data_IF_311832796496
#
_entry.id   IF_311832796496
#
_cell.length_a   1.000
_cell.length_b   1.000
_cell.length_c   1.000
_cell.angle_alpha   90.00
_cell.angle_beta   90.00
_cell.angle_gamma   90.00
#
_symmetry.space_group_name_H-M   'P 1'
#
loop_
_entity.id
_entity.type
_entity.pdbx_description
1 polymer ?
2 non-polymer ?
3 water ?
#
# COMPACT_ATOMS: atom_id res chain seq x y z
N UNK A 1 13.46 19.10 -3.37
CA UNK A 1 13.30 17.77 -2.80
C UNK A 1 11.82 17.49 -2.60
N UNK A 2 11.41 16.26 -2.87
CA UNK A 2 10.01 15.85 -2.73
C UNK A 2 9.55 15.91 -1.28
N UNK A 3 8.43 16.59 -1.02
CA UNK A 3 7.78 16.54 0.28
C UNK A 3 6.59 15.59 0.24
N UNK A 4 6.59 14.61 1.14
CA UNK A 4 5.48 13.67 1.31
C UNK A 4 4.73 13.98 2.59
N UNK A 5 3.42 14.23 2.51
CA UNK A 5 2.63 14.58 3.69
C UNK A 5 1.85 13.40 4.25
N UNK A 6 2.00 13.17 5.55
CA UNK A 6 1.30 12.11 6.25
C UNK A 6 2.14 11.38 7.27
N UNK A 7 1.51 10.64 8.19
CA UNK A 7 2.28 9.83 9.14
C UNK A 7 3.00 8.67 8.49
N UNK A 8 4.24 8.45 8.92
CA UNK A 8 5.01 7.31 8.44
C UNK A 8 4.38 5.96 8.79
N UNK A 9 3.53 5.92 9.83
CA UNK A 9 2.91 4.65 10.22
C UNK A 9 1.58 4.40 9.51
N UNK A 10 1.10 5.37 8.73
CA UNK A 10 -0.17 5.17 8.04
C UNK A 10 0.01 4.47 6.69
N UNK A 11 -0.96 3.64 6.36
CA UNK A 11 -0.95 2.81 5.15
C UNK A 11 -0.72 3.61 3.88
N UNK A 12 -1.48 4.70 3.73
CA UNK A 12 -1.50 5.44 2.48
C UNK A 12 -0.17 6.19 2.19
N UNK A 13 0.39 6.91 3.19
CA UNK A 13 1.73 7.46 2.93
C UNK A 13 2.81 6.40 2.76
N UNK A 14 2.68 5.27 3.45
CA UNK A 14 3.64 4.19 3.30
C UNK A 14 3.74 3.68 1.87
N UNK A 15 2.60 3.57 1.19
CA UNK A 15 2.62 3.14 -0.20
C UNK A 15 3.53 4.04 -1.03
N UNK A 16 3.37 5.35 -0.85
CA UNK A 16 4.20 6.32 -1.56
C UNK A 16 5.69 6.20 -1.15
N UNK A 17 5.94 6.14 0.15
CA UNK A 17 7.30 6.06 0.64
C UNK A 17 8.02 4.81 0.08
N UNK A 18 7.30 3.69 0.01
CA UNK A 18 7.90 2.46 -0.50
C UNK A 18 8.37 2.65 -1.95
N UNK A 19 7.55 3.30 -2.79
CA UNK A 19 7.97 3.55 -4.16
C UNK A 19 9.17 4.48 -4.24
N UNK A 20 9.18 5.55 -3.45
CA UNK A 20 10.30 6.48 -3.50
C UNK A 20 11.61 5.80 -3.06
N UNK A 21 11.53 4.98 -2.01
CA UNK A 21 12.70 4.25 -1.56
C UNK A 21 13.17 3.28 -2.62
N UNK A 22 12.26 2.56 -3.25
CA UNK A 22 12.65 1.61 -4.29
C UNK A 22 13.34 2.32 -5.47
N UNK A 23 12.87 3.51 -5.79
CA UNK A 23 13.41 4.28 -6.90
C UNK A 23 14.58 5.17 -6.54
N UNK A 24 15.00 5.15 -5.28
CA UNK A 24 16.11 5.98 -4.85
C UNK A 24 15.85 7.47 -4.99
N UNK A 25 14.61 7.86 -4.72
CA UNK A 25 14.20 9.26 -4.75
C UNK A 25 14.25 9.83 -3.32
N UNK A 26 15.08 10.85 -3.13
CA UNK A 26 15.17 11.50 -1.82
C UNK A 26 13.87 12.21 -1.51
N UNK A 27 13.43 12.14 -0.27
CA UNK A 27 12.23 12.84 0.13
C UNK A 27 12.26 13.23 1.60
N UNK A 28 11.46 14.25 1.91
CA UNK A 28 11.23 14.71 3.27
C UNK A 28 9.79 14.34 3.64
N UNK A 29 9.63 13.67 4.76
CA UNK A 29 8.30 13.35 5.27
C UNK A 29 7.85 14.46 6.19
N UNK A 30 6.63 14.94 5.96
CA UNK A 30 6.00 15.92 6.81
C UNK A 30 4.82 15.26 7.52
N UNK A 31 5.01 14.97 8.80
CA UNK A 31 3.98 14.37 9.60
C UNK A 31 2.71 15.20 9.63
N UNK A 32 1.58 14.53 9.47
CA UNK A 32 0.27 15.15 9.63
C UNK A 32 -0.44 14.33 10.69
N UNK A 33 -0.99 14.99 11.71
CA UNK A 33 -1.53 14.31 12.89
C UNK A 33 -3.01 13.98 12.64
N UNK A 34 -3.23 12.75 12.17
CA UNK A 34 -4.57 12.34 11.77
C UNK A 34 -5.51 12.15 12.96
N UNK A 35 -4.97 11.69 14.07
CA UNK A 35 -5.80 11.45 15.25
C UNK A 35 -6.43 12.74 15.75
N UNK A 36 -5.71 13.85 15.64
CA UNK A 36 -6.22 15.13 16.08
C UNK A 36 -6.95 15.91 14.99
N UNK A 37 -6.98 15.38 13.77
CA UNK A 37 -7.75 16.00 12.70
C UNK A 37 -7.04 17.12 11.95
N UNK A 38 -5.71 17.11 11.97
CA UNK A 38 -4.94 18.13 11.25
C UNK A 38 -5.31 18.12 9.76
N UNK A 39 -5.64 16.94 9.24
CA UNK A 39 -5.93 16.79 7.82
C UNK A 39 -7.23 17.49 7.41
N UNK A 40 -8.06 17.86 8.38
CA UNK A 40 -9.32 18.54 8.07
C UNK A 40 -9.22 20.07 8.27
N UNK A 41 -8.05 20.56 8.69
CA UNK A 41 -7.84 22.00 8.87
C UNK A 41 -7.67 22.72 7.52
N UNK A 42 -8.15 23.98 7.43
CA UNK A 42 -8.07 24.76 6.17
C UNK A 42 -6.70 24.75 5.51
N UNK A 43 -5.65 24.83 6.30
CA UNK A 43 -4.30 24.89 5.75
C UNK A 43 -4.00 23.60 4.95
N UNK A 44 -4.36 22.45 5.50
CA UNK A 44 -4.05 21.21 4.81
C UNK A 44 -5.02 20.96 3.66
N UNK A 45 -6.26 21.43 3.78
CA UNK A 45 -7.24 21.26 2.70
C UNK A 45 -6.80 21.98 1.43
N UNK A 46 -5.93 22.98 1.56
CA UNK A 46 -5.35 23.63 0.39
C UNK A 46 -4.38 22.71 -0.37
N UNK A 47 -3.82 21.74 0.34
CA UNK A 47 -2.94 20.73 -0.25
C UNK A 47 -3.70 19.51 -0.78
N UNK A 48 -4.60 18.97 0.02
CA UNK A 48 -5.41 17.81 -0.36
C UNK A 48 -6.86 18.16 -0.03
N UNK A 49 -7.68 18.47 -1.04
CA UNK A 49 -9.00 19.06 -0.78
C UNK A 49 -10.04 18.10 -0.21
N UNK A 50 -9.74 16.81 -0.20
CA UNK A 50 -10.59 15.80 0.44
C UNK A 50 -10.16 15.51 1.88
N UNK A 51 -9.14 16.21 2.36
CA UNK A 51 -8.72 16.09 3.74
C UNK A 51 -8.17 14.71 4.07
N UNK A 52 -7.34 14.21 3.17
CA UNK A 52 -6.70 12.91 3.33
C UNK A 52 -5.24 13.01 2.96
N UNK A 53 -4.46 12.02 3.41
CA UNK A 53 -3.04 11.89 3.07
C UNK A 53 -2.84 10.59 2.31
N UNK A 54 -1.84 10.52 1.42
CA UNK A 54 -0.79 11.51 1.19
C UNK A 54 -1.09 12.53 0.12
N UNK A 55 -0.30 13.59 0.15
CA UNK A 55 -0.14 14.51 -0.96
C UNK A 55 1.38 14.73 -1.08
N UNK A 56 1.87 14.93 -2.30
CA UNK A 56 3.25 15.28 -2.54
C UNK A 56 3.38 16.67 -3.17
N UNK A 57 4.44 17.35 -2.75
CA UNK A 57 4.86 18.62 -3.34
C UNK A 57 6.29 18.47 -3.82
N UNK A 58 6.51 18.72 -5.11
CA UNK A 58 7.78 18.49 -5.77
C UNK A 58 8.05 19.73 -6.61
N UNK A 59 8.71 20.71 -6.03
CA UNK A 59 8.87 21.97 -6.71
C UNK A 59 7.52 22.63 -6.80
N UNK A 60 7.09 23.01 -8.00
CA UNK A 60 5.78 23.63 -8.17
C UNK A 60 4.70 22.60 -8.54
N UNK A 61 5.07 21.32 -8.54
CA UNK A 61 4.13 20.25 -8.87
C UNK A 61 3.52 19.67 -7.59
N UNK A 62 2.19 19.52 -7.60
CA UNK A 62 1.45 18.94 -6.47
C UNK A 62 0.55 17.80 -6.94
N UNK A 63 0.57 16.69 -6.23
CA UNK A 63 -0.16 15.50 -6.64
C UNK A 63 -0.68 14.77 -5.44
N UNK A 64 -1.91 14.29 -5.50
CA UNK A 64 -2.41 13.38 -4.46
C UNK A 64 -3.06 12.14 -5.08
N UNK A 65 -3.63 11.30 -4.20
CA UNK A 65 -4.06 9.91 -4.47
C UNK A 65 -2.81 9.01 -4.59
N UNK A 66 -2.62 8.13 -3.59
CA UNK A 66 -1.39 7.35 -3.44
C UNK A 66 -1.05 6.58 -4.70
N UNK A 67 -2.04 6.00 -5.38
CA UNK A 67 -1.72 5.17 -6.53
C UNK A 67 -1.40 6.00 -7.78
N UNK A 68 -1.91 7.21 -7.86
CA UNK A 68 -1.43 8.15 -8.88
C UNK A 68 0.02 8.56 -8.64
N UNK A 69 0.36 8.82 -7.37
CA UNK A 69 1.70 9.22 -7.00
C UNK A 69 2.71 8.13 -7.29
N UNK A 70 2.43 6.87 -6.94
CA UNK A 70 3.43 5.85 -7.22
C UNK A 70 3.58 5.61 -8.73
N UNK A 71 2.52 5.76 -9.51
CA UNK A 71 2.66 5.68 -10.96
C UNK A 71 3.57 6.78 -11.49
N UNK A 72 3.40 7.99 -10.96
CA UNK A 72 4.18 9.14 -11.43
C UNK A 72 5.68 8.96 -11.17
N UNK A 73 6.06 8.59 -9.95
CA UNK A 73 7.50 8.43 -9.65
C UNK A 73 8.10 7.19 -10.29
N UNK A 74 7.30 6.16 -10.52
CA UNK A 74 7.80 4.98 -11.23
C UNK A 74 8.14 5.33 -12.68
N UNK A 75 7.39 6.27 -13.26
CA UNK A 75 7.65 6.72 -14.64
C UNK A 75 8.73 7.78 -14.70
N UNK A 76 8.71 8.72 -13.76
CA UNK A 76 9.65 9.83 -13.78
C UNK A 76 11.08 9.32 -13.60
N UNK A 77 11.23 8.24 -12.82
CA UNK A 77 12.53 7.62 -12.58
C UNK A 77 12.56 6.20 -13.13
N UNK A 78 11.93 6.03 -14.29
CA UNK A 78 11.79 4.73 -14.92
C UNK A 78 13.14 4.00 -15.09
N UNK A 79 14.20 4.74 -15.42
CA UNK A 79 15.49 4.08 -15.74
C UNK A 79 16.38 3.88 -14.53
N UNK A 80 15.93 4.39 -13.39
CA UNK A 80 16.64 4.26 -12.12
C UNK A 80 16.04 3.10 -11.32
N UNK A 81 16.87 2.23 -10.77
CA UNK A 81 16.38 1.18 -9.89
C UNK A 81 15.49 0.17 -10.58
N UNK A 82 14.54 -0.42 -9.84
CA UNK A 82 13.72 -1.49 -10.40
C UNK A 82 12.69 -1.05 -11.43
N UNK A 83 12.44 -1.90 -12.40
CA UNK A 83 11.37 -1.71 -13.36
C UNK A 83 10.01 -2.00 -12.75
N UNK A 84 9.38 -0.97 -12.19
CA UNK A 84 8.14 -1.18 -11.48
C UNK A 84 6.88 -1.12 -12.34
N UNK A 85 6.97 -0.64 -13.60
CA UNK A 85 5.78 -0.48 -14.47
C UNK A 85 5.54 -1.60 -15.46
N UNK A 86 6.60 -2.32 -15.83
CA UNK A 86 6.57 -3.20 -16.97
C UNK A 86 7.06 -2.48 -18.24
N UNK A 87 7.47 -3.24 -19.25
CA UNK A 87 8.03 -2.64 -20.47
C UNK A 87 7.05 -2.53 -21.64
N UNK A 88 6.48 -3.65 -22.07
CA UNK A 88 5.50 -3.60 -23.16
C UNK A 88 4.17 -3.07 -22.64
N UNK A 89 3.32 -2.60 -23.54
CA UNK A 89 2.00 -2.14 -23.13
C UNK A 89 1.22 -3.26 -22.46
N UNK A 90 1.41 -4.50 -22.90
CA UNK A 90 0.68 -5.63 -22.33
C UNK A 90 1.22 -5.94 -20.93
N UNK A 91 2.53 -5.82 -20.72
CA UNK A 91 3.10 -5.96 -19.39
C UNK A 91 2.59 -4.86 -18.45
N UNK A 92 2.58 -3.63 -18.95
CA UNK A 92 2.06 -2.50 -18.19
C UNK A 92 0.61 -2.70 -17.82
N UNK A 93 -0.15 -3.29 -18.73
CA UNK A 93 -1.55 -3.56 -18.49
C UNK A 93 -1.80 -4.53 -17.33
N UNK A 94 -0.98 -5.56 -17.24
CA UNK A 94 -1.12 -6.51 -16.14
C UNK A 94 -0.73 -5.89 -14.81
N UNK A 95 0.24 -4.99 -14.82
CA UNK A 95 0.55 -4.24 -13.59
C UNK A 95 -0.67 -3.42 -13.21
N UNK A 96 -1.27 -2.72 -14.18
CA UNK A 96 -2.46 -1.94 -13.92
C UNK A 96 -3.63 -2.80 -13.42
N UNK A 97 -3.83 -3.97 -14.04
CA UNK A 97 -4.90 -4.86 -13.61
C UNK A 97 -4.74 -5.24 -12.14
N UNK A 98 -3.53 -5.62 -11.73
CA UNK A 98 -3.34 -6.07 -10.35
C UNK A 98 -3.26 -4.92 -9.36
N UNK A 99 -2.92 -3.70 -9.83
CA UNK A 99 -3.12 -2.51 -9.01
C UNK A 99 -4.60 -2.24 -8.77
N UNK A 100 -5.42 -2.48 -9.79
CA UNK A 100 -6.88 -2.27 -9.67
C UNK A 100 -7.53 -3.34 -8.78
N UNK A 101 -7.02 -4.58 -8.84
CA UNK A 101 -7.46 -5.66 -7.94
C UNK A 101 -7.09 -5.27 -6.51
N UNK A 102 -5.87 -4.82 -6.29
CA UNK A 102 -5.46 -4.31 -4.98
C UNK A 102 -6.43 -3.25 -4.48
N UNK A 103 -6.72 -2.27 -5.33
CA UNK A 103 -7.40 -1.05 -4.91
C UNK A 103 -8.89 -1.21 -4.63
N UNK A 104 -9.51 -2.30 -5.10
CA UNK A 104 -10.93 -2.53 -4.75
C UNK A 104 -11.12 -3.91 -4.10
N UNK A 105 -11.04 -4.99 -4.88
CA UNK A 105 -11.28 -6.36 -4.36
C UNK A 105 -10.53 -6.60 -3.05
N UNK A 106 -9.24 -6.30 -3.01
CA UNK A 106 -8.46 -6.51 -1.80
C UNK A 106 -8.63 -5.38 -0.77
N UNK A 107 -8.31 -4.14 -1.12
CA UNK A 107 -8.25 -3.08 -0.12
C UNK A 107 -9.58 -2.70 0.53
N UNK A 108 -10.69 -2.85 -0.19
CA UNK A 108 -11.99 -2.51 0.38
C UNK A 108 -12.26 -3.41 1.60
N UNK A 109 -11.78 -4.65 1.54
CA UNK A 109 -11.92 -5.58 2.66
C UNK A 109 -10.82 -5.38 3.70
N UNK A 110 -9.57 -5.35 3.25
CA UNK A 110 -8.43 -5.29 4.15
C UNK A 110 -8.35 -3.98 4.89
N UNK A 111 -8.49 -2.84 4.21
CA UNK A 111 -8.36 -1.61 4.96
C UNK A 111 -9.50 -1.48 5.94
N UNK A 112 -10.68 -1.99 5.63
CA UNK A 112 -11.80 -1.88 6.55
C UNK A 112 -11.67 -2.82 7.75
N UNK A 113 -11.02 -3.97 7.57
CA UNK A 113 -10.67 -4.84 8.69
C UNK A 113 -9.69 -4.11 9.61
N UNK A 114 -8.65 -3.52 9.03
CA UNK A 114 -7.65 -2.78 9.83
C UNK A 114 -8.31 -1.59 10.54
N UNK A 115 -9.27 -0.95 9.87
CA UNK A 115 -9.94 0.20 10.47
C UNK A 115 -10.67 -0.23 11.74
N UNK A 116 -11.40 -1.33 11.63
CA UNK A 116 -12.22 -1.84 12.72
C UNK A 116 -11.40 -2.46 13.86
N UNK A 117 -10.37 -3.22 13.51
CA UNK A 117 -9.62 -4.00 14.51
C UNK A 117 -8.47 -3.19 15.12
N UNK A 118 -7.86 -2.30 14.34
CA UNK A 118 -6.67 -1.58 14.79
C UNK A 118 -6.92 -0.10 15.04
N UNK A 119 -7.45 0.60 14.03
CA UNK A 119 -7.58 2.05 14.12
C UNK A 119 -8.59 2.47 15.20
N UNK A 120 -9.78 1.86 15.20
CA UNK A 120 -10.83 2.32 16.10
C UNK A 120 -10.46 2.11 17.57
N UNK A 121 -9.94 0.94 17.93
CA UNK A 121 -9.56 0.78 19.33
C UNK A 121 -8.43 1.74 19.76
N UNK A 122 -7.59 2.14 18.82
CA UNK A 122 -6.46 3.02 19.13
C UNK A 122 -6.92 4.44 19.46
N UNK A 123 -8.06 4.85 18.91
CA UNK A 123 -8.66 6.14 19.23
C UNK A 123 -9.84 5.95 20.18
N UNK A 124 -9.81 4.84 20.92
CA UNK A 124 -10.74 4.63 22.03
C UNK A 124 -12.14 4.19 21.66
N UNK A 125 -12.32 3.69 20.44
CA UNK A 125 -13.63 3.25 19.98
C UNK A 125 -13.69 1.73 19.77
N UNK A 126 -14.89 1.19 19.84
CA UNK A 126 -15.09 -0.25 19.67
C UNK A 126 -15.29 -0.59 18.20
N UNK A 127 -14.65 -1.68 17.75
CA UNK A 127 -14.86 -2.16 16.40
C UNK A 127 -16.09 -3.05 16.33
N UNK A 128 -16.61 -3.24 15.12
CA UNK A 128 -17.80 -4.06 14.91
C UNK A 128 -17.36 -5.45 14.54
N UNK A 129 -17.39 -6.35 15.51
CA UNK A 129 -16.82 -7.68 15.30
C UNK A 129 -17.57 -8.49 14.26
N UNK A 130 -18.88 -8.29 14.18
CA UNK A 130 -19.69 -9.05 13.23
C UNK A 130 -19.41 -8.60 11.81
N UNK A 131 -19.21 -7.30 11.65
CA UNK A 131 -18.86 -6.75 10.35
C UNK A 131 -17.48 -7.24 9.90
N UNK A 132 -16.53 -7.27 10.83
CA UNK A 132 -15.21 -7.81 10.53
C UNK A 132 -15.30 -9.25 10.03
N UNK A 133 -16.17 -10.05 10.63
CA UNK A 133 -16.34 -11.43 10.19
C UNK A 133 -16.85 -11.54 8.77
N UNK A 134 -17.74 -10.63 8.38
CA UNK A 134 -18.24 -10.68 7.01
C UNK A 134 -17.11 -10.33 6.05
N UNK A 135 -16.25 -9.40 6.45
CA UNK A 135 -15.09 -9.02 5.61
C UNK A 135 -14.17 -10.22 5.44
N UNK A 136 -13.90 -10.94 6.54
CA UNK A 136 -12.99 -12.09 6.52
C UNK A 136 -13.44 -13.15 5.54
N UNK A 137 -14.74 -13.47 5.58
CA UNK A 137 -15.33 -14.47 4.71
C UNK A 137 -15.13 -14.09 3.24
N UNK A 138 -15.39 -12.82 2.92
CA UNK A 138 -15.21 -12.35 1.55
C UNK A 138 -13.72 -12.39 1.15
N UNK A 139 -12.86 -12.02 2.08
CA UNK A 139 -11.43 -11.91 1.79
C UNK A 139 -10.76 -13.28 1.54
N UNK A 140 -11.27 -14.32 2.19
CA UNK A 140 -10.81 -15.67 1.89
C UNK A 140 -10.99 -15.97 0.41
N UNK A 141 -12.15 -15.60 -0.13
CA UNK A 141 -12.46 -15.90 -1.51
C UNK A 141 -11.60 -15.06 -2.45
N UNK A 142 -11.37 -13.80 -2.11
CA UNK A 142 -10.48 -12.95 -2.90
C UNK A 142 -9.08 -13.55 -2.91
N UNK A 143 -8.59 -13.96 -1.74
CA UNK A 143 -7.21 -14.46 -1.67
C UNK A 143 -7.06 -15.84 -2.31
N UNK A 144 -8.14 -16.60 -2.47
CA UNK A 144 -8.08 -17.84 -3.24
C UNK A 144 -7.72 -17.56 -4.70
N UNK A 145 -8.19 -16.43 -5.22
CA UNK A 145 -7.83 -16.03 -6.56
C UNK A 145 -6.35 -15.61 -6.63
N UNK A 146 -5.86 -14.91 -5.62
CA UNK A 146 -4.43 -14.57 -5.55
C UNK A 146 -3.56 -15.83 -5.56
N UNK A 147 -3.99 -16.83 -4.80
CA UNK A 147 -3.24 -18.08 -4.72
C UNK A 147 -3.16 -18.78 -6.08
N UNK A 148 -4.29 -18.82 -6.79
CA UNK A 148 -4.32 -19.37 -8.14
C UNK A 148 -3.33 -18.61 -9.05
N UNK A 149 -3.38 -17.29 -9.01
CA UNK A 149 -2.45 -16.50 -9.82
C UNK A 149 -0.99 -16.78 -9.49
N UNK A 150 -0.67 -16.87 -8.19
CA UNK A 150 0.70 -17.01 -7.75
C UNK A 150 1.19 -18.46 -7.93
N UNK A 151 0.27 -19.38 -8.22
CA UNK A 151 0.71 -20.72 -8.57
C UNK A 151 1.29 -20.71 -9.99
N UNK A 152 0.91 -19.71 -10.79
CA UNK A 152 1.30 -19.63 -12.21
C UNK A 152 2.34 -18.53 -12.51
N UNK A 153 2.57 -17.64 -11.56
CA UNK A 153 3.44 -16.50 -11.77
C UNK A 153 4.15 -16.15 -10.49
N UNK A 154 5.45 -15.85 -10.52
CA UNK A 154 6.17 -15.62 -9.27
C UNK A 154 5.58 -14.42 -8.53
N UNK A 155 5.29 -13.34 -9.26
CA UNK A 155 4.69 -12.13 -8.69
C UNK A 155 3.34 -11.89 -9.37
N UNK A 156 2.59 -10.89 -8.90
CA UNK A 156 1.23 -10.76 -9.40
C UNK A 156 1.10 -10.36 -10.88
N UNK A 157 1.97 -9.49 -11.38
CA UNK A 157 1.85 -9.02 -12.75
C UNK A 157 2.79 -9.72 -13.73
N UNK A 158 3.52 -10.72 -13.28
CA UNK A 158 4.53 -11.37 -14.10
C UNK A 158 5.66 -11.94 -13.27
N UNK A 159 6.81 -12.22 -13.89
CA UNK A 159 7.84 -12.95 -13.17
C UNK A 159 8.70 -12.02 -12.30
N UNK A 160 8.42 -10.71 -12.35
CA UNK A 160 9.19 -9.73 -11.57
C UNK A 160 8.33 -8.82 -10.67
N UNK A 161 8.95 -8.27 -9.64
CA UNK A 161 8.29 -7.36 -8.70
C UNK A 161 7.92 -6.05 -9.39
N UNK A 162 6.68 -5.59 -9.19
CA UNK A 162 6.20 -4.37 -9.82
C UNK A 162 5.38 -3.54 -8.84
N UNK A 163 4.88 -2.39 -9.29
CA UNK A 163 3.95 -1.59 -8.49
C UNK A 163 2.81 -2.42 -7.95
N UNK A 164 2.32 -3.37 -8.74
CA UNK A 164 1.21 -4.21 -8.28
C UNK A 164 1.51 -4.90 -6.96
N UNK A 165 2.69 -5.49 -6.81
CA UNK A 165 3.04 -6.13 -5.54
C UNK A 165 3.29 -5.06 -4.48
N UNK A 166 4.04 -4.04 -4.85
CA UNK A 166 4.43 -2.98 -3.93
C UNK A 166 3.21 -2.39 -3.21
N UNK A 167 2.14 -2.17 -3.97
CA UNK A 167 0.97 -1.46 -3.44
C UNK A 167 0.25 -2.22 -2.32
N UNK A 168 0.51 -3.53 -2.24
CA UNK A 168 -0.08 -4.39 -1.20
C UNK A 168 0.67 -4.32 0.14
N UNK A 169 1.91 -3.83 0.14
CA UNK A 169 2.76 -3.94 1.34
C UNK A 169 2.16 -3.31 2.61
N UNK A 170 1.66 -2.06 2.56
CA UNK A 170 1.25 -1.45 3.84
C UNK A 170 0.01 -2.08 4.48
N UNK A 171 -1.06 -2.30 3.73
CA UNK A 171 -2.27 -2.82 4.35
C UNK A 171 -2.09 -4.29 4.75
N UNK A 172 -1.37 -5.04 3.93
CA UNK A 172 -1.11 -6.45 4.26
C UNK A 172 -0.31 -6.57 5.54
N UNK A 173 0.66 -5.69 5.76
CA UNK A 173 1.44 -5.80 6.99
C UNK A 173 0.56 -5.59 8.21
N UNK A 174 -0.34 -4.62 8.17
CA UNK A 174 -1.29 -4.43 9.27
C UNK A 174 -2.22 -5.63 9.44
N UNK A 175 -2.68 -6.22 8.33
CA UNK A 175 -3.58 -7.38 8.35
C UNK A 175 -2.99 -8.57 9.10
N UNK A 176 -1.72 -8.84 8.87
CA UNK A 176 -1.11 -10.09 9.36
C UNK A 176 -0.37 -9.88 10.66
N UNK A 177 -0.25 -8.63 11.11
CA UNK A 177 0.37 -8.35 12.40
C UNK A 177 -0.66 -7.77 13.39
N UNK A 178 -0.87 -6.46 13.39
CA UNK A 178 -1.77 -5.84 14.37
C UNK A 178 -3.18 -6.40 14.35
N UNK A 179 -3.68 -6.77 13.17
CA UNK A 179 -5.07 -7.23 13.09
C UNK A 179 -5.20 -8.70 13.45
N UNK A 180 -4.07 -9.40 13.60
CA UNK A 180 -4.07 -10.80 14.00
C UNK A 180 -4.63 -11.79 12.99
N UNK A 181 -4.64 -11.41 11.71
CA UNK A 181 -5.27 -12.25 10.68
C UNK A 181 -4.22 -12.82 9.72
N UNK A 182 -3.03 -13.08 10.26
CA UNK A 182 -1.95 -13.70 9.50
C UNK A 182 -2.31 -15.02 8.82
N UNK A 183 -3.24 -15.78 9.37
CA UNK A 183 -3.63 -17.04 8.72
C UNK A 183 -4.12 -16.86 7.30
N UNK A 184 -4.69 -15.70 6.97
CA UNK A 184 -5.19 -15.48 5.61
C UNK A 184 -4.06 -15.61 4.60
N UNK A 185 -2.87 -15.17 4.98
CA UNK A 185 -1.69 -15.36 4.17
C UNK A 185 -1.04 -16.74 4.39
N UNK A 186 -0.86 -17.14 5.65
CA UNK A 186 -0.17 -18.39 5.96
C UNK A 186 -0.89 -19.65 5.45
N UNK A 187 -2.21 -19.62 5.39
CA UNK A 187 -3.01 -20.75 4.90
C UNK A 187 -2.77 -21.09 3.43
N UNK A 188 -2.17 -20.14 2.69
CA UNK A 188 -2.07 -20.20 1.23
C UNK A 188 -0.60 -20.24 0.85
N UNK A 189 -0.13 -21.39 0.39
CA UNK A 189 1.31 -21.61 0.25
C UNK A 189 2.03 -20.62 -0.67
N UNK A 190 1.50 -20.39 -1.87
CA UNK A 190 2.16 -19.48 -2.80
C UNK A 190 2.05 -18.03 -2.31
N UNK A 191 0.91 -17.67 -1.77
CA UNK A 191 0.71 -16.34 -1.23
C UNK A 191 1.65 -16.07 -0.09
N UNK A 192 1.83 -17.06 0.78
CA UNK A 192 2.72 -16.86 1.90
C UNK A 192 4.16 -16.65 1.46
N UNK A 193 4.60 -17.42 0.47
CA UNK A 193 5.97 -17.27 -0.01
C UNK A 193 6.15 -15.89 -0.68
N UNK A 194 5.14 -15.45 -1.42
CA UNK A 194 5.15 -14.12 -2.04
C UNK A 194 5.25 -13.04 -0.97
N UNK A 195 4.44 -13.16 0.09
CA UNK A 195 4.48 -12.19 1.17
C UNK A 195 5.84 -12.13 1.86
N UNK A 196 6.39 -13.30 2.20
CA UNK A 196 7.68 -13.30 2.90
C UNK A 196 8.79 -12.76 1.99
N UNK A 197 8.67 -12.98 0.69
CA UNK A 197 9.58 -12.35 -0.28
C UNK A 197 9.44 -10.81 -0.32
N UNK A 198 8.28 -10.29 -0.71
CA UNK A 198 8.20 -8.85 -0.92
C UNK A 198 8.38 -8.06 0.38
N UNK A 199 7.93 -8.59 1.51
CA UNK A 199 8.04 -7.85 2.77
C UNK A 199 9.46 -7.92 3.34
N UNK A 200 10.33 -8.72 2.73
CA UNK A 200 11.75 -8.76 3.11
C UNK A 200 12.60 -7.86 2.23
N UNK A 201 12.01 -7.18 1.25
CA UNK A 201 12.81 -6.30 0.40
C UNK A 201 13.46 -5.18 1.24
N UNK A 202 14.70 -4.80 0.92
CA UNK A 202 15.39 -3.81 1.77
C UNK A 202 14.63 -2.48 1.96
N UNK A 203 13.99 -2.00 0.91
CA UNK A 203 13.25 -0.74 1.02
C UNK A 203 12.10 -0.83 2.02
N UNK A 204 11.38 -1.95 2.02
CA UNK A 204 10.29 -2.14 2.94
C UNK A 204 10.79 -2.34 4.38
N UNK A 205 11.82 -3.17 4.56
CA UNK A 205 12.40 -3.38 5.90
C UNK A 205 12.87 -2.07 6.50
N UNK A 206 13.44 -1.22 5.66
CA UNK A 206 13.94 0.09 6.10
C UNK A 206 12.81 0.93 6.65
N UNK A 207 11.75 1.01 5.84
CA UNK A 207 10.60 1.82 6.16
C UNK A 207 9.94 1.36 7.46
N UNK A 208 9.76 0.05 7.63
CA UNK A 208 9.08 -0.47 8.82
C UNK A 208 9.92 -0.41 10.11
N UNK A 209 11.23 -0.53 9.98
CA UNK A 209 12.07 -0.45 11.18
C UNK A 209 12.10 0.98 11.71
N UNK A 210 12.18 1.95 10.81
CA UNK A 210 12.06 3.36 11.21
C UNK A 210 10.72 3.65 11.90
N UNK A 211 9.64 3.03 11.42
CA UNK A 211 8.31 3.32 11.95
C UNK A 211 8.08 2.74 13.34
N UNK A 212 8.82 1.69 13.68
CA UNK A 212 8.71 1.07 14.99
C UNK A 212 7.71 -0.06 15.03
X LIG B 1 -7.64 6.98 -2.10
X LIG B 1 -6.76 7.75 -1.23
X LIG B 1 -5.34 7.46 -1.59
X LIG B 1 -4.45 8.37 -1.40
X LIG B 1 -5.08 6.31 -2.02
X LIG B 1 -7.06 7.31 0.22
X LIG B 1 -6.31 8.17 1.25
X LIG B 1 -6.70 7.85 2.67
X LIG B 1 -7.70 7.20 2.93
X LIG B 1 -5.88 8.36 3.59
X LIG B 1 -6.01 8.07 5.01
X LIG B 1 -6.35 9.31 5.76
X LIG B 1 -5.95 10.41 5.39
X LIG B 1 -4.70 7.51 5.54
X LIG B 1 -4.24 5.82 5.10
X LIG B 1 -7.12 9.11 6.83
X LIG B 1 -7.61 10.23 7.61
X LIG B 1 -8.97 10.73 7.19
X LIG B 1 -9.46 11.70 7.81
X LIG B 1 -9.59 10.17 6.24
#
# INVERSE_FOLDING_TARGET
VVKVYGPAVAVCPQRVMACLLEKGVEFDLVHVDLDSGEQKLPEFLLKQPFGQVPVVEDGDFKLFESRAIIRYYAAKYEDRGPNLLGNTLEEKALVDQWLEIEAHNFNDLVFNIVFQVVILPRIGQQGDSELVRTYEEKLEKVLDVYEKRLSKSKYLAGDSFTLADLSHLPATRYLVNEAGLGHLVKDRKKLNAWWEDISSRPAWKKLMNLAGF
GSH N1 CA1 C1 O11 O12 CB1 CG1 CD1 OE1 N2 CA2 C2 O2 CB2 SG2 N3 CA3 C3 O31 O32
#
